data_IF_979358161318
#
_entry.id   IF_979358161318
#
_cell.length_a   1.000
_cell.length_b   1.000
_cell.length_c   1.000
_cell.angle_alpha   90.00
_cell.angle_beta   90.00
_cell.angle_gamma   90.00
#
_symmetry.space_group_name_H-M   'P 1'
#
loop_
_entity.id
_entity.type
_entity.pdbx_description
1 polymer ?
#
# COMPACT_ATOMS: atom_id res chain seq x y z
N UNK A 1 -16.72 68.32 35.47
CA UNK A 1 -15.14 67.27 35.63
C UNK A 1 -16.04 66.63 34.90
N UNK A 2 -16.27 66.30 33.63
CA UNK A 2 -16.59 64.86 32.63
C UNK A 2 -15.66 63.79 32.54
N UNK A 3 -15.89 62.65 33.76
CA UNK A 3 -15.40 61.47 32.93
C UNK A 3 -16.04 60.89 31.92
N UNK A 4 -14.69 61.06 31.03
CA UNK A 4 -14.81 59.96 29.53
C UNK A 4 -14.39 58.23 30.32
N UNK A 5 -15.42 58.04 30.68
CA UNK A 5 -14.95 55.92 30.68
C UNK A 5 -15.02 55.41 29.40
N UNK A 6 -13.28 55.26 29.27
CA UNK A 6 -13.19 54.04 27.98
C UNK A 6 -13.67 52.56 28.49
N UNK A 7 -14.82 52.14 27.64
CA UNK A 7 -15.25 50.81 27.64
C UNK A 7 -13.88 49.96 27.09
N UNK A 8 -12.59 49.53 27.52
CA UNK A 8 -12.40 48.55 26.91
C UNK A 8 -12.95 46.97 26.56
N UNK A 9 -13.25 47.28 25.34
CA UNK A 9 -13.22 46.05 24.62
C UNK A 9 -12.68 44.57 25.03
N UNK A 10 -13.07 43.86 25.98
CA UNK A 10 -12.09 43.09 26.52
C UNK A 10 -12.37 41.92 24.90
N UNK A 11 -11.20 42.19 24.18
CA UNK A 11 -10.69 40.85 23.06
C UNK A 11 -10.74 39.86 23.80
N UNK A 12 -11.79 39.29 24.12
CA UNK A 12 -11.74 37.93 24.19
C UNK A 12 -10.35 36.76 23.78
N UNK A 13 -10.00 36.29 24.87
CA UNK A 13 -8.72 35.64 24.00
C UNK A 13 -9.55 34.59 23.29
N UNK A 14 -9.73 34.67 21.95
CA UNK A 14 -10.20 33.46 21.19
C UNK A 14 -8.92 32.25 21.40
N UNK A 15 -9.09 31.74 22.10
CA UNK A 15 -8.01 30.64 22.08
C UNK A 15 -9.14 29.54 21.14
N UNK A 16 -8.92 29.76 19.94
CA UNK A 16 -9.22 28.75 19.09
C UNK A 16 -8.45 27.36 19.43
N UNK A 17 -9.35 26.79 20.45
CA UNK A 17 -9.38 25.38 20.64
C UNK A 17 -8.83 24.04 19.61
N UNK A 18 -7.60 24.32 19.26
CA UNK A 18 -7.52 23.81 18.23
C UNK A 18 -7.70 22.31 18.46
N UNK A 19 -8.91 21.64 17.78
CA UNK A 19 -9.40 20.11 17.82
C UNK A 19 -8.68 19.84 16.85
N UNK A 20 -7.87 18.82 17.19
CA UNK A 20 -6.87 18.07 16.48
C UNK A 20 -8.21 17.03 16.03
N UNK A 21 -7.47 16.28 15.01
CA UNK A 21 -8.54 14.67 14.46
C UNK A 21 -8.91 14.20 15.61
N UNK A 22 -9.84 13.10 15.25
CA UNK A 22 -9.62 11.92 16.04
C UNK A 22 -10.24 11.13 15.25
N UNK A 23 -9.82 9.81 15.32
CA UNK A 23 -9.97 8.50 14.29
C UNK A 23 -9.49 7.40 15.27
N UNK A 24 -10.31 6.27 14.39
CA UNK A 24 -10.01 4.87 15.40
C UNK A 24 -9.85 4.02 13.90
N UNK A 25 -8.99 2.92 14.45
CA UNK A 25 -8.89 1.40 13.30
C UNK A 25 -7.44 1.51 13.73
N UNK A 26 -7.12 0.17 13.05
CA UNK A 26 -5.59 -0.18 13.37
C UNK A 26 -5.16 -0.01 14.67
N UNK A 27 -3.66 -0.40 14.29
CA UNK A 27 -2.98 -0.05 15.61
C UNK A 27 -2.44 1.33 15.87
N UNK A 28 -2.94 2.13 16.68
CA UNK A 28 -2.68 3.50 16.70
C UNK A 28 -1.80 3.68 17.61
N UNK A 29 -0.63 4.68 17.20
CA UNK A 29 0.41 5.26 17.47
C UNK A 29 1.00 6.74 18.14
N UNK A 30 1.68 7.23 18.10
CA UNK A 30 2.05 8.58 18.60
C UNK A 30 3.79 8.79 17.94
N UNK A 31 4.08 9.87 17.03
CA UNK A 31 4.79 10.30 16.79
C UNK A 31 5.11 11.88 16.81
N UNK A 32 5.67 12.48 17.86
CA UNK A 32 5.41 13.64 17.56
C UNK A 32 4.16 13.85 18.27
N UNK A 33 3.42 15.25 17.23
CA UNK A 33 2.22 15.68 16.93
C UNK A 33 1.58 14.75 16.16
N UNK A 34 1.74 13.93 15.85
CA UNK A 34 0.88 12.90 14.33
C UNK A 34 0.58 11.27 15.59
N UNK A 35 -0.56 11.61 15.29
CA UNK A 35 -1.33 10.09 15.60
C UNK A 35 -1.28 9.22 13.82
N UNK A 36 -0.39 8.36 14.27
CA UNK A 36 -0.05 6.94 13.36
C UNK A 36 -1.06 6.01 13.36
N UNK A 37 -1.70 5.78 12.08
CA UNK A 37 -3.04 4.29 12.45
C UNK A 37 -2.28 3.26 11.02
N UNK A 38 -1.79 2.27 11.59
CA UNK A 38 -1.03 0.94 10.83
C UNK A 38 -2.26 0.18 10.90
N UNK A 39 -2.59 -0.55 9.76
CA UNK A 39 -3.08 -1.38 9.05
C UNK A 39 -2.00 -2.62 8.64
N UNK A 40 -1.98 -3.75 9.25
CA UNK A 40 -1.81 -4.87 8.79
C UNK A 40 -2.42 -6.49 8.15
N UNK A 41 -3.79 -5.61 8.68
CA UNK A 41 -5.32 -6.51 7.92
C UNK A 41 -6.32 -5.59 7.41
N UNK A 42 -7.07 -6.17 6.60
CA UNK A 42 -8.37 -5.20 5.79
C UNK A 42 -9.03 -5.10 7.43
N UNK A 43 -9.82 -3.45 7.67
CA UNK A 43 -10.27 -2.81 8.13
C UNK A 43 -10.74 -1.77 7.84
N UNK A 44 -11.20 -1.08 9.25
CA UNK A 44 -12.03 0.48 8.98
C UNK A 44 -11.45 1.63 9.16
N UNK A 45 -11.21 2.11 8.65
CA UNK A 45 -10.01 4.15 9.69
C UNK A 45 -11.68 4.84 9.59
N UNK A 46 -12.15 5.24 10.85
CA UNK A 46 -13.19 6.15 11.03
C UNK A 46 -13.26 7.32 11.82
N UNK A 47 -13.17 8.26 11.10
CA UNK A 47 -13.32 9.48 11.54
C UNK A 47 -14.29 10.16 12.37
N UNK A 48 -13.85 10.41 13.70
CA UNK A 48 -15.00 10.33 14.47
C UNK A 48 -15.10 12.29 14.68
N UNK A 49 -13.48 13.22 15.01
CA UNK A 49 -13.16 14.40 14.59
C UNK A 49 -12.69 14.90 13.74
N UNK A 50 -13.23 15.83 12.86
CA UNK A 50 -12.48 16.10 12.09
C UNK A 50 -11.19 16.73 11.76
N UNK A 51 -11.32 17.41 12.80
CA UNK A 51 -9.94 18.68 12.90
C UNK A 51 -9.95 19.18 11.27
N UNK A 52 -8.88 19.21 11.54
CA UNK A 52 -8.45 19.76 9.90
C UNK A 52 -9.09 19.05 8.51
N UNK A 53 -9.40 17.74 8.78
CA UNK A 53 -10.02 17.07 7.70
C UNK A 53 -9.07 16.68 6.66
N UNK A 54 -7.92 16.63 7.20
CA UNK A 54 -6.80 16.27 6.05
C UNK A 54 -6.07 15.39 6.88
N UNK A 55 -5.26 13.91 5.89
CA UNK A 55 -4.46 12.62 6.32
C UNK A 55 -3.19 12.62 5.26
N UNK A 56 -2.33 12.35 5.97
CA UNK A 56 -1.38 11.90 4.72
C UNK A 56 -1.38 10.47 4.64
N UNK A 57 -1.04 9.69 3.91
CA UNK A 57 -1.03 8.12 3.67
C UNK A 57 0.23 7.67 3.12
N UNK A 58 0.43 6.57 3.41
CA UNK A 58 1.28 5.39 2.87
C UNK A 58 0.37 4.34 2.66
N UNK A 59 0.19 3.71 1.42
CA UNK A 59 -0.82 2.28 0.85
C UNK A 59 0.65 1.38 -0.27
N UNK A 60 0.77 0.52 0.55
CA UNK A 60 1.44 -0.64 0.37
C UNK A 60 0.61 -1.87 -0.19
N UNK A 61 0.75 -2.51 -1.25
CA UNK A 61 0.49 -3.87 -1.79
C UNK A 61 0.99 -5.01 -1.59
N UNK A 62 0.04 -5.88 -2.05
CA UNK A 62 1.08 -7.12 -1.35
C UNK A 62 2.34 -7.46 -2.98
N UNK A 63 3.30 -7.66 -2.66
CA UNK A 63 4.60 -8.12 -3.34
C UNK A 63 3.89 -9.56 -3.62
N UNK A 64 4.62 -10.03 -5.01
CA UNK A 64 4.47 -10.75 -6.08
C UNK A 64 5.14 -12.31 -5.32
N UNK A 65 4.66 -13.33 -5.18
CA UNK A 65 5.49 -14.24 -5.28
C UNK A 65 6.72 -14.94 -6.43
N UNK A 66 7.83 -15.46 -5.98
CA UNK A 66 8.78 -15.92 -6.93
C UNK A 66 8.53 -16.76 -7.29
N UNK A 67 9.09 -17.51 -8.56
CA UNK A 67 9.41 -19.06 -8.84
C UNK A 67 10.02 -19.72 -8.12
N UNK A 68 10.27 -21.02 -7.53
CA UNK A 68 11.26 -21.62 -7.48
C UNK A 68 11.46 -22.71 -8.45
N UNK A 69 12.68 -23.47 -8.88
CA UNK A 69 12.66 -24.14 -9.69
C UNK A 69 13.38 -25.01 -8.80
N UNK A 70 12.39 -26.50 -8.88
CA UNK A 70 12.74 -27.79 -8.12
C UNK A 70 13.42 -28.84 -9.16
N UNK A 71 14.11 -27.95 -10.02
CA UNK A 71 15.07 -29.30 -10.40
C UNK A 71 16.23 -28.78 -11.36
N UNK A 72 17.14 -29.74 -11.38
CA UNK A 72 18.51 -28.62 -11.62
C UNK A 72 18.60 -28.13 -13.36
N UNK A 73 18.94 -27.03 -13.33
CA UNK A 73 19.06 -26.98 -14.93
C UNK A 73 18.20 -25.86 -15.11
N UNK A 74 16.79 -25.31 -14.35
CA UNK A 74 16.00 -24.24 -14.52
C UNK A 74 16.33 -23.09 -13.97
N UNK A 75 15.82 -21.96 -14.58
CA UNK A 75 16.35 -20.31 -13.98
C UNK A 75 14.87 -19.97 -13.21
N UNK A 76 15.22 -19.03 -12.20
CA UNK A 76 14.18 -18.60 -11.39
C UNK A 76 13.53 -17.40 -11.46
N UNK A 77 12.71 -17.06 -11.41
CA UNK A 77 12.61 -15.26 -11.33
C UNK A 77 12.12 -14.70 -10.26
N UNK A 78 12.40 -13.41 -9.40
CA UNK A 78 12.28 -13.00 -8.67
C UNK A 78 10.34 -12.31 -8.54
N UNK A 79 9.52 -12.76 -7.70
CA UNK A 79 7.95 -11.69 -7.76
C UNK A 79 8.61 -9.94 -7.57
N UNK A 80 7.97 -9.70 -8.44
CA UNK A 80 7.73 -7.83 -8.38
C UNK A 80 7.84 -7.66 -7.26
N UNK A 81 8.04 -6.38 -6.40
CA UNK A 81 7.25 -5.67 -5.42
C UNK A 81 5.85 -4.98 -5.29
N UNK A 82 5.19 -4.97 -4.57
CA UNK A 82 4.10 -4.31 -4.51
C UNK A 82 4.17 -2.78 -4.68
N UNK A 83 3.05 -2.43 -5.23
CA UNK A 83 2.50 -0.58 -5.64
C UNK A 83 2.79 -0.02 -4.46
N UNK A 84 3.46 1.47 -4.39
CA UNK A 84 4.00 1.93 -3.37
C UNK A 84 3.17 3.52 -3.30
N UNK A 85 2.04 3.85 -2.81
CA UNK A 85 1.85 5.40 -2.89
C UNK A 85 1.34 5.95 -1.77
N UNK A 86 2.00 7.14 -1.81
CA UNK A 86 2.06 8.41 -0.36
C UNK A 86 1.65 9.43 -1.06
N UNK A 87 0.84 10.07 -0.07
CA UNK A 87 0.29 11.78 -0.06
C UNK A 87 0.13 12.25 0.88
N UNK A 88 -0.33 13.37 0.57
CA UNK A 88 -0.27 14.33 1.43
C UNK A 88 -1.49 15.15 1.86
N UNK A 89 -2.48 15.61 2.16
CA UNK A 89 -3.68 16.52 2.28
C UNK A 89 -4.41 15.72 1.85
N UNK A 90 -4.57 14.44 1.87
CA UNK A 90 -6.07 13.75 1.28
C UNK A 90 -6.88 14.06 2.30
N UNK A 91 -8.45 14.41 1.74
CA UNK A 91 -9.33 14.84 2.37
C UNK A 91 -10.43 14.08 2.98
N UNK A 92 -10.58 13.74 4.32
CA UNK A 92 -11.19 12.64 4.52
C UNK A 92 -12.72 14.11 5.71
N UNK A 93 -13.43 13.37 5.36
CA UNK A 93 -15.09 13.68 6.18
C UNK A 93 -15.06 12.79 7.22
N UNK A 94 -16.53 13.03 8.28
CA UNK A 94 -16.74 12.39 9.48
C UNK A 94 -17.11 10.90 8.66
N UNK A 95 -16.74 9.91 8.43
CA UNK A 95 -17.09 9.09 7.72
C UNK A 95 -16.27 7.83 8.50
N UNK A 96 -16.47 6.78 7.90
CA UNK A 96 -15.99 5.67 8.14
C UNK A 96 -15.05 5.27 6.44
N UNK A 97 -13.89 4.48 6.63
CA UNK A 97 -13.53 4.74 5.37
C UNK A 97 -12.45 2.85 5.06
N UNK A 98 -13.45 2.18 4.51
CA UNK A 98 -13.01 0.56 4.44
C UNK A 98 -11.56 1.07 3.75
N UNK A 99 -10.39 -0.19 4.62
CA UNK A 99 -8.82 -0.21 4.06
C UNK A 99 -8.94 -1.46 3.98
N UNK A 100 -8.41 -2.00 2.69
CA UNK A 100 -7.89 -3.38 2.27
C UNK A 100 -6.91 -3.59 2.36
N UNK A 101 -6.14 -4.38 2.88
CA UNK A 101 -4.70 -4.69 2.51
C UNK A 101 -4.56 -5.67 1.75
N UNK A 102 -3.53 -6.36 1.23
CA UNK A 102 -3.58 -6.43 0.26
C UNK A 102 -2.45 -8.08 0.49
N UNK A 103 -2.81 -9.06 0.03
CA UNK A 103 -1.47 -10.05 0.69
C UNK A 103 -0.99 -10.49 -0.56
N UNK A 104 0.62 -10.67 0.21
CA UNK A 104 1.51 -11.34 -1.44
C UNK A 104 1.40 -12.44 -1.91
N UNK A 105 1.41 -12.83 -3.27
CA UNK A 105 1.53 -13.46 -3.48
C UNK A 105 2.34 -14.95 -3.74
N UNK A 106 1.92 -16.42 -3.42
CA UNK A 106 2.63 -17.22 -3.06
C UNK A 106 3.63 -17.71 -4.56
N UNK A 107 4.28 -18.17 -3.91
CA UNK A 107 5.71 -18.50 -4.92
C UNK A 107 4.84 -19.75 -5.31
N UNK A 108 5.63 -20.50 -6.43
CA UNK A 108 5.63 -21.40 -6.73
C UNK A 108 6.72 -22.31 -6.99
N UNK A 109 6.86 -24.07 -7.17
CA UNK A 109 8.07 -24.97 -7.30
C UNK A 109 7.80 -25.11 -8.22
N UNK A 110 6.71 -25.19 -9.47
CA UNK A 110 6.15 -26.04 -10.46
C UNK A 110 7.46 -25.26 -11.74
N UNK A 111 7.80 -26.33 -12.91
CA UNK A 111 8.88 -25.87 -13.53
C UNK A 111 7.96 -24.80 -14.60
N UNK A 112 6.51 -25.08 -14.82
CA UNK A 112 5.65 -24.58 -15.91
C UNK A 112 4.47 -23.33 -15.38
N UNK A 113 4.76 -23.08 -14.22
CA UNK A 113 3.85 -22.08 -13.05
C UNK A 113 4.55 -20.95 -13.12
N UNK A 114 4.41 -19.39 -13.60
CA UNK A 114 4.60 -18.20 -12.89
C UNK A 114 4.22 -18.29 -11.48
N UNK A 115 5.06 -17.72 -10.52
CA UNK A 115 4.75 -16.88 -8.97
C UNK A 115 3.42 -16.39 -9.26
N UNK A 116 2.36 -15.99 -7.92
CA UNK A 116 1.23 -15.31 -7.95
C UNK A 116 1.55 -14.34 -8.17
N UNK A 117 0.20 -13.56 -8.79
CA UNK A 117 0.23 -11.78 -8.42
C UNK A 117 -0.09 -11.35 -6.59
N UNK A 118 0.72 -10.83 -6.36
CA UNK A 118 0.31 -9.66 -4.96
C UNK A 118 -1.39 -9.15 -5.08
N UNK A 119 -1.89 -9.05 -4.09
CA UNK A 119 -3.21 -8.33 -4.11
C UNK A 119 -3.06 -7.15 -3.78
N UNK A 120 -3.99 -6.41 -4.56
CA UNK A 120 -3.93 -5.02 -4.54
C UNK A 120 -4.48 -4.26 -2.70
N UNK A 121 -3.61 -3.40 -2.50
CA UNK A 121 -4.29 -2.72 -1.66
C UNK A 121 -5.33 -1.39 -1.77
N UNK A 122 -6.26 -0.88 -0.61
CA UNK A 122 -7.15 -0.10 -1.12
C UNK A 122 -7.28 1.02 0.29
N UNK A 123 -7.06 2.17 0.17
CA UNK A 123 -7.57 3.52 1.14
C UNK A 123 -8.77 4.37 0.42
N UNK A 124 -10.12 4.33 0.52
CA UNK A 124 -10.85 4.97 -0.27
C UNK A 124 -10.11 4.82 -2.06
N UNK A 125 -10.29 5.84 -2.12
CA UNK A 125 -10.15 5.89 -3.64
C UNK A 125 -8.75 5.77 -4.52
N UNK A 126 -7.85 5.25 -3.29
CA UNK A 126 -6.09 5.20 -3.68
C UNK A 126 -6.08 3.48 -3.77
N UNK A 127 -5.85 3.21 -4.84
CA UNK A 127 -5.43 1.97 -4.90
C UNK A 127 -3.97 1.83 -5.34
N UNK A 128 -2.72 1.28 -4.42
CA UNK A 128 -1.37 0.43 -4.84
C UNK A 128 -2.04 -0.98 -5.35
N UNK A 129 -1.51 -1.64 -6.44
CA UNK A 129 -1.26 -2.94 -7.34
C UNK A 129 -0.55 -3.01 -6.75
N UNK A 130 -0.85 -4.94 -6.69
CA UNK A 130 0.16 -5.68 -6.13
C UNK A 130 1.56 -6.20 -7.36
N UNK A 131 2.13 -6.69 -7.33
CA UNK A 131 3.44 -7.05 -7.45
C UNK A 131 3.16 -8.15 -8.34
N UNK A 132 4.13 -7.84 -9.72
CA UNK A 132 4.19 -9.38 -10.72
C UNK A 132 4.25 -10.49 -9.96
N UNK A 133 3.78 -11.68 -10.73
CA UNK A 133 4.41 -12.90 -10.18
C UNK A 133 6.10 -13.19 -10.88
N UNK A 134 7.49 -13.84 -10.39
CA UNK A 134 8.32 -14.23 -11.18
C UNK A 134 7.85 -15.11 -12.01
N UNK A 135 8.64 -15.10 -13.61
CA UNK A 135 8.75 -16.02 -14.36
C UNK A 135 9.73 -17.38 -13.89
N UNK A 136 8.98 -18.36 -14.78
CA UNK A 136 10.26 -19.94 -14.42
C UNK A 136 10.63 -19.54 -16.00
N UNK A 137 11.93 -20.56 -15.75
CA UNK A 137 12.21 -20.97 -17.14
C UNK A 137 11.97 -22.28 -17.49
N UNK A 138 11.19 -22.81 -18.80
CA UNK A 138 11.25 -23.98 -19.16
C UNK A 138 12.62 -24.60 -20.06
N UNK A 139 12.86 -25.88 -19.80
CA UNK A 139 13.94 -26.78 -20.31
C UNK A 139 14.18 -27.30 -21.17
N UNK A 140 13.65 -26.85 -22.55
CA UNK A 140 13.67 -27.47 -23.43
C UNK A 140 12.20 -27.40 -24.90
N UNK A 141 12.08 -26.04 -24.50
CA UNK A 141 11.36 -25.83 -25.46
C UNK A 141 11.36 -24.17 -26.21
N UNK A 142 11.05 -24.36 -27.53
CA UNK A 142 11.02 -23.08 -28.19
C UNK A 142 9.44 -22.82 -27.86
N UNK A 143 9.49 -21.94 -26.75
CA UNK A 143 7.85 -21.93 -26.18
C UNK A 143 7.51 -20.23 -27.23
N UNK A 144 7.01 -21.12 -28.03
CA UNK A 144 6.41 -20.03 -29.13
C UNK A 144 4.90 -19.73 -28.00
N UNK A 145 4.23 -19.79 -26.48
CA UNK A 145 3.17 -19.53 -26.20
C UNK A 145 3.33 -18.57 -24.94
N UNK A 146 4.35 -18.62 -24.46
CA UNK A 146 4.63 -17.17 -23.47
C UNK A 146 3.75 -17.31 -22.38
N UNK A 147 3.11 -18.42 -22.10
CA UNK A 147 2.02 -18.14 -21.03
C UNK A 147 2.50 -19.21 -19.97
N UNK A 148 3.28 -19.57 -19.54
CA UNK A 148 3.80 -20.44 -18.16
C UNK A 148 5.29 -20.32 -18.31
N UNK A 149 5.45 -19.40 -17.62
CA UNK A 149 6.73 -18.87 -16.81
C UNK A 149 7.31 -17.43 -17.02
N UNK A 150 6.07 -16.85 -17.68
CA UNK A 150 6.96 -15.31 -17.57
C UNK A 150 5.98 -14.62 -16.53
N UNK A 151 7.01 -13.57 -16.28
CA UNK A 151 6.78 -12.24 -15.17
C UNK A 151 5.37 -11.96 -15.16
N UNK A 152 4.74 -11.98 -14.30
CA UNK A 152 3.53 -11.32 -14.21
C UNK A 152 3.75 -9.73 -14.06
N UNK A 153 2.46 -9.40 -14.42
CA UNK A 153 2.15 -7.65 -14.49
C UNK A 153 1.79 -7.42 -13.00
N UNK A 154 2.23 -5.82 -12.45
CA UNK A 154 2.00 -5.64 -11.07
C UNK A 154 2.43 -4.34 -11.09
N UNK A 155 2.18 -3.70 -10.13
CA UNK A 155 2.74 -2.50 -9.49
C UNK A 155 4.45 -2.22 -9.71
N UNK A 156 4.69 -3.46 -9.42
CA UNK A 156 6.12 -3.86 -10.29
C UNK A 156 6.38 -5.42 -10.57
N UNK A 157 6.70 -5.15 -11.75
CA UNK A 157 7.06 -6.79 -12.30
C UNK A 157 7.61 -7.36 -12.19
N UNK A 158 7.66 -8.74 -12.00
CA UNK A 158 8.56 -9.58 -11.83
C UNK A 158 9.95 -9.96 -12.81
N UNK A 159 10.60 -10.80 -12.20
CA UNK A 159 11.58 -10.89 -12.69
C UNK A 159 11.47 -12.13 -13.47
N UNK A 160 12.12 -12.21 -15.14
CA UNK A 160 11.76 -13.38 -15.94
C UNK A 160 13.18 -14.83 -15.50
N UNK A 161 12.66 -15.63 -15.45
CA UNK A 161 14.26 -17.14 -15.21
C UNK A 161 14.29 -17.32 -16.71
N UNK A 162 16.09 -16.48 -17.10
CA UNK A 162 16.70 -17.03 -17.89
C UNK A 162 16.96 -18.60 -18.21
N UNK A 163 17.08 -19.10 -19.32
CA UNK A 163 17.51 -20.56 -19.41
C UNK A 163 18.90 -20.19 -20.61
N UNK A 164 20.22 -20.74 -19.30
CA UNK A 164 21.27 -20.93 -20.39
C UNK A 164 21.32 -22.06 -21.40
N UNK A 165 21.13 -21.41 -22.81
CA UNK A 165 21.92 -22.27 -23.65
C UNK A 165 23.41 -22.70 -24.12
N UNK A 166 23.95 -24.03 -23.71
CA UNK A 166 25.05 -24.46 -24.18
C UNK A 166 24.65 -24.59 -25.71
N UNK A 167 25.47 -23.75 -26.23
CA UNK A 167 26.26 -23.91 -27.33
C UNK A 167 27.22 -25.32 -27.91
#
# INVERSE_FOLDING_TARGET
>A
MTSFGYNTLGFGSYTSRFVGMVATGGTITTDGDFKVHVFNSSGTFEVTTLGHGEVEFLVLAGGGGGHGCGQRGFSSGGGGAGGYRTGTAFSVSLAEFAITVGAGGAGVGNVDDAGNKGSNSVFSSITSTGGGGGGGGDAGGADTQGINGHAGDGGSGGGNGEQLQLV
#
